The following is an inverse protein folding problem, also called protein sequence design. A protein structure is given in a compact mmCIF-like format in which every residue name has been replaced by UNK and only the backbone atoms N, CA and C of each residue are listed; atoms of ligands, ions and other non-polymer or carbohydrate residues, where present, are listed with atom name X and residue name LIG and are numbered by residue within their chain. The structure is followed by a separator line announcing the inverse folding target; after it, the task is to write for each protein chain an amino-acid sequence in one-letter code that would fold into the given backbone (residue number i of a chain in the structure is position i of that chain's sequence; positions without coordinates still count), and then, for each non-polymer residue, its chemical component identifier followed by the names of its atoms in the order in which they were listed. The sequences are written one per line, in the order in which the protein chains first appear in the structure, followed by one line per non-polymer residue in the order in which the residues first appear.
data_IF_028509097730
#
_entry.id   IF_028509097730
#
_cell.length_a   1.000
_cell.length_b   1.000
_cell.length_c   1.000
_cell.angle_alpha   90.00
_cell.angle_beta   90.00
_cell.angle_gamma   90.00
#
_symmetry.space_group_name_H-M   'P 1'
#
loop_
_entity.id
_entity.type
_entity.pdbx_description
1 polymer ?
#
# COMPACT_ATOMS: atom_id res chain seq x y z
N UNK A 1 12.30 22.02 4.75
CA UNK A 1 11.78 21.31 6.48
C UNK A 1 13.18 20.82 6.88
N UNK A 2 14.29 20.13 5.81
CA UNK A 2 15.72 19.51 6.05
C UNK A 2 16.43 20.14 6.75
N UNK A 3 16.69 21.24 5.41
CA UNK A 3 17.95 22.46 5.70
C UNK A 3 17.62 23.31 7.06
N UNK A 4 16.53 23.13 7.50
CA UNK A 4 16.29 23.97 8.98
C UNK A 4 15.80 23.09 10.55
N UNK A 5 16.63 21.55 10.31
CA UNK A 5 16.29 21.03 11.24
C UNK A 5 14.52 20.55 11.69
N UNK A 6 13.41 21.07 10.66
CA UNK A 6 12.25 20.75 10.63
C UNK A 6 11.79 19.82 10.89
N UNK A 7 12.74 18.70 9.66
CA UNK A 7 11.90 17.40 9.38
C UNK A 7 12.15 16.72 10.66
N UNK A 8 13.29 16.62 11.34
CA UNK A 8 13.63 15.43 12.38
C UNK A 8 12.62 15.85 13.99
N UNK A 9 12.13 17.23 13.81
CA UNK A 9 11.08 17.36 15.04
C UNK A 9 9.64 16.65 14.60
N UNK A 10 9.00 17.12 13.25
CA UNK A 10 8.08 17.27 13.00
C UNK A 10 7.55 15.74 12.02
N UNK A 11 8.46 15.14 11.55
CA UNK A 11 8.44 13.74 11.04
C UNK A 11 9.50 13.05 11.04
N UNK A 12 10.60 12.76 12.59
CA UNK A 12 11.76 12.10 12.76
C UNK A 12 11.54 10.71 12.00
N UNK A 13 10.37 9.83 11.64
CA UNK A 13 10.04 8.25 11.17
C UNK A 13 10.59 8.71 9.62
N UNK A 14 10.59 10.11 8.97
CA UNK A 14 10.29 10.31 7.56
C UNK A 14 12.17 11.07 7.41
N UNK A 15 12.17 11.33 8.29
CA UNK A 15 14.23 11.77 8.60
C UNK A 15 15.17 10.65 8.54
N UNK A 16 14.48 9.68 9.46
CA UNK A 16 15.41 8.46 9.66
C UNK A 16 15.70 7.84 8.39
N UNK A 17 14.67 7.72 7.25
CA UNK A 17 15.04 7.01 5.93
C UNK A 17 16.03 7.72 5.05
N UNK A 18 16.61 8.98 5.88
CA UNK A 18 17.80 9.62 5.25
C UNK A 18 18.88 8.55 4.98
N UNK A 19 19.84 8.41 3.94
CA UNK A 19 20.61 8.07 4.27
C UNK A 19 20.64 6.34 3.77
N UNK A 20 19.55 6.16 4.26
CA UNK A 20 19.07 4.48 4.19
C UNK A 20 18.76 3.94 2.59
N UNK A 21 20.36 3.16 1.89
CA UNK A 21 20.35 2.91 0.73
C UNK A 21 18.98 1.46 0.77
N UNK A 22 18.53 1.93 -0.67
CA UNK A 22 17.83 0.72 -1.72
C UNK A 22 18.55 0.23 -2.51
N UNK A 23 18.00 -0.88 -3.20
CA UNK A 23 18.95 -1.86 -4.56
C UNK A 23 18.78 -0.94 -5.60
N UNK A 24 20.20 -0.29 -6.16
CA UNK A 24 19.90 0.63 -7.18
C UNK A 24 19.58 0.25 -8.66
N UNK A 25 19.20 -1.30 -8.68
CA UNK A 25 18.74 -1.91 -10.06
C UNK A 25 17.32 -1.36 -9.95
N UNK A 26 16.75 -1.42 -9.19
CA UNK A 26 15.12 -1.38 -8.54
C UNK A 26 14.52 -0.05 -8.55
N UNK A 27 15.79 1.24 -7.84
CA UNK A 27 15.51 2.17 -6.92
C UNK A 27 16.80 3.17 -7.55
N UNK A 28 16.61 3.50 -8.59
CA UNK A 28 18.35 4.05 -8.92
C UNK A 28 18.95 5.10 -8.21
N UNK A 29 17.47 6.08 -7.80
CA UNK A 29 17.97 6.97 -7.17
C UNK A 29 18.79 6.39 -5.42
N UNK A 30 18.69 5.19 -5.12
CA UNK A 30 19.37 4.66 -3.98
C UNK A 30 18.46 4.86 -2.56
N UNK A 31 18.75 6.17 -2.68
CA UNK A 31 18.29 6.93 -0.90
C UNK A 31 16.86 7.04 -0.72
N UNK A 32 16.78 6.18 0.67
CA UNK A 32 15.07 6.05 1.05
C UNK A 32 14.56 7.38 1.16
N UNK A 33 14.96 8.48 1.57
CA UNK A 33 14.76 9.31 1.74
C UNK A 33 13.67 10.08 0.31
N UNK A 34 14.81 9.84 -0.97
CA UNK A 34 14.86 10.73 -2.05
C UNK A 34 13.34 9.97 -2.68
N UNK A 35 13.89 8.55 -2.41
CA UNK A 35 12.62 7.62 -2.59
C UNK A 35 11.26 8.08 -2.17
N UNK A 36 10.94 8.06 -1.28
CA UNK A 36 9.89 8.65 -0.50
C UNK A 36 9.16 10.24 -0.79
N UNK A 37 10.28 11.06 -0.90
CA UNK A 37 9.44 12.40 -1.88
C UNK A 37 9.26 12.18 -3.50
N UNK A 38 10.07 11.85 -4.42
CA UNK A 38 9.58 10.88 -5.70
C UNK A 38 7.94 10.60 -5.32
N UNK A 39 7.97 9.58 -4.66
CA UNK A 39 6.70 9.10 -4.34
C UNK A 39 5.75 9.69 -4.43
N UNK A 40 5.83 10.85 -3.10
CA UNK A 40 4.88 12.06 -2.92
C UNK A 40 4.79 12.43 -4.38
N UNK A 41 5.38 12.78 -4.83
CA UNK A 41 5.99 14.14 -5.84
C UNK A 41 4.72 13.64 -6.64
N UNK A 42 4.74 12.23 -7.11
CA UNK A 42 4.09 11.07 -7.99
C UNK A 42 2.85 10.85 -7.88
N UNK A 43 1.95 10.50 -6.47
CA UNK A 43 1.23 10.80 -5.82
C UNK A 43 0.37 12.14 -5.68
N UNK A 44 1.02 13.08 -5.56
CA UNK A 44 0.48 14.55 -5.87
C UNK A 44 -0.30 14.77 -7.00
N UNK A 45 0.75 14.24 -8.43
CA UNK A 45 0.49 14.44 -9.72
C UNK A 45 -1.17 13.71 -10.32
N UNK A 46 -1.07 12.09 -9.58
CA UNK A 46 -1.35 11.12 -10.02
C UNK A 46 -3.11 11.46 -9.58
N UNK A 47 -2.90 11.75 -7.93
CA UNK A 47 -4.30 12.55 -7.12
C UNK A 47 -5.38 13.35 -7.50
N UNK A 48 -4.75 14.26 -8.65
CA UNK A 48 -5.27 15.45 -9.07
C UNK A 48 -6.00 14.73 -10.39
N UNK A 49 -5.66 13.80 -10.97
CA UNK A 49 -6.19 13.62 -11.80
C UNK A 49 -7.86 12.03 -11.56
N UNK A 50 -7.98 12.23 -10.74
CA UNK A 50 -8.88 11.34 -10.28
C UNK A 50 -9.81 12.30 -8.53
N UNK A 51 -11.10 11.21 -8.68
CA UNK A 51 -11.42 11.76 -7.63
C UNK A 51 -11.16 10.41 -6.75
N UNK A 52 -10.74 11.12 -5.33
CA UNK A 52 -10.18 10.27 -4.51
C UNK A 52 -9.94 11.18 -3.18
N UNK A 53 -9.52 10.76 -1.61
CA UNK A 53 -9.45 11.48 -0.58
C UNK A 53 -7.78 11.50 -0.74
N UNK A 54 -7.23 12.80 -1.83
CA UNK A 54 -6.34 13.15 -2.15
C UNK A 54 -5.09 13.75 -0.67
N UNK A 55 -5.22 13.95 -0.14
CA UNK A 55 -4.23 14.30 1.38
C UNK A 55 -4.30 12.54 1.84
N UNK A 56 -5.25 12.15 2.14
CA UNK A 56 -4.84 10.46 2.50
C UNK A 56 -3.91 9.71 1.59
N UNK A 57 -4.23 9.34 0.20
CA UNK A 57 -3.17 9.44 -0.65
C UNK A 57 -2.13 9.51 -0.46
N UNK A 58 -1.46 11.19 -0.44
CA UNK A 58 -0.21 11.93 0.11
C UNK A 58 0.19 11.45 0.81
N UNK A 59 -0.55 11.25 2.00
CA UNK A 59 0.14 10.63 3.29
C UNK A 59 0.47 9.21 3.55
N UNK A 60 -0.46 8.57 2.79
CA UNK A 60 -0.17 6.78 2.48
C UNK A 60 0.74 6.71 1.86
N UNK A 61 1.15 7.72 0.72
CA UNK A 61 2.61 7.66 -0.12
C UNK A 61 3.56 7.71 0.87
N UNK A 62 3.41 8.64 1.78
CA UNK A 62 5.24 9.12 2.20
C UNK A 62 5.14 8.13 3.81
N UNK A 63 4.22 7.51 3.75
CA UNK A 63 4.16 6.48 4.99
C UNK A 63 4.93 4.82 4.74
N UNK A 64 4.74 4.79 3.37
CA UNK A 64 4.44 3.66 2.62
C UNK A 64 6.13 2.67 3.43
N UNK A 65 7.16 3.31 2.96
CA UNK A 65 8.67 2.88 3.45
C UNK A 65 9.14 3.13 4.84
N UNK A 66 8.79 3.94 5.80
CA UNK A 66 9.23 4.51 6.90
C UNK A 66 9.19 3.09 7.66
N UNK A 67 9.44 1.66 7.47
CA UNK A 67 9.84 0.39 8.23
C UNK A 67 11.53 0.39 7.93
N UNK A 68 12.07 0.79 6.53
CA UNK A 68 12.97 0.62 6.00
C UNK A 68 14.37 1.24 6.97
N UNK A 69 13.90 2.34 7.82
CA UNK A 69 14.78 2.88 8.54
C UNK A 69 15.14 1.89 9.69
N UNK A 70 13.98 0.81 9.98
CA UNK A 70 13.98 0.54 11.14
C UNK A 70 15.04 -1.08 11.05
N UNK A 71 14.80 -1.42 9.77
CA UNK A 71 15.51 -2.63 9.09
C UNK A 71 17.39 -2.64 9.80
N UNK A 72 17.56 -3.90 10.50
CA UNK A 72 19.25 -4.32 10.59
C UNK A 72 19.72 -3.77 9.24
N UNK A 73 21.31 -3.50 9.48
CA UNK A 73 22.11 -3.12 8.11
C UNK A 73 23.09 -4.16 7.51
N UNK A 74 22.75 -5.50 8.08
CA UNK A 74 23.21 -6.25 7.79
C UNK A 74 22.36 -7.15 6.46
N UNK A 75 21.07 -6.26 6.53
CA UNK A 75 19.81 -6.42 5.74
C UNK A 75 19.73 -5.56 4.41
N UNK A 76 20.50 -4.49 4.48
CA UNK A 76 20.82 -3.70 3.50
C UNK A 76 21.42 -4.43 2.42
N UNK A 77 20.41 -3.65 1.33
CA UNK A 77 19.95 -2.76 0.85
C UNK A 77 18.17 -3.45 0.52
N UNK A 78 18.40 -4.86 0.77
CA UNK A 78 16.75 -5.47 0.39
C UNK A 78 16.00 -5.37 1.51
N UNK A 79 15.78 -5.48 2.60
CA UNK A 79 14.90 -4.62 3.58
C UNK A 79 13.48 -5.58 3.97
N UNK A 80 13.81 -6.71 4.20
CA UNK A 80 13.40 -7.64 4.23
C UNK A 80 12.49 -7.33 5.67
N UNK A 81 10.97 -7.60 5.07
CA UNK A 81 9.87 -7.35 6.45
C UNK A 81 9.42 -5.76 6.72
N UNK A 82 10.26 -5.14 5.90
CA UNK A 82 10.33 -3.77 6.32
C UNK A 82 9.01 -3.30 6.39
N UNK A 83 8.01 -3.69 6.18
CA UNK A 83 6.42 -3.83 5.76
C UNK A 83 5.59 -3.91 7.19
N UNK A 84 6.33 -5.01 7.76
CA UNK A 84 5.75 -4.80 9.29
C UNK A 84 6.25 -4.30 10.36
N UNK A 85 7.84 -4.12 9.89
CA UNK A 85 8.53 -2.96 10.67
C UNK A 85 7.99 -1.54 10.62
N UNK A 86 7.30 -0.84 9.61
CA UNK A 86 7.02 -0.05 9.05
C UNK A 86 5.21 0.46 9.98
N UNK A 87 4.71 -0.32 10.50
CA UNK A 87 3.28 -0.41 11.60
C UNK A 87 3.46 0.38 12.75
N UNK A 88 4.94 0.17 13.23
CA UNK A 88 4.91 0.85 14.59
C UNK A 88 4.85 2.48 14.38
N UNK A 89 6.20 2.81 12.91
CA UNK A 89 6.63 4.15 12.97
C UNK A 89 5.29 5.26 12.55
N UNK A 90 4.64 4.03 11.29
CA UNK A 90 3.39 4.79 10.86
C UNK A 90 2.29 5.04 11.88
N UNK A 91 2.19 4.30 12.84
CA UNK A 91 1.07 4.65 14.22
C UNK A 91 1.44 5.48 15.17
N UNK A 92 3.01 5.88 15.39
CA UNK A 92 3.54 6.86 16.22
C UNK A 92 3.33 8.03 15.02
N UNK A 93 3.60 8.40 13.96
CA UNK A 93 3.61 9.61 13.24
C UNK A 93 2.16 10.00 13.46
N UNK A 94 1.29 8.94 13.67
CA UNK A 94 -0.52 9.41 13.20
C UNK A 94 -0.91 9.48 14.28
N UNK A 95 -0.48 9.14 15.36
CA UNK A 95 -0.67 9.24 16.91
C UNK A 95 -0.29 10.95 17.27
N UNK A 96 0.96 11.00 16.81
CA UNK A 96 1.83 12.43 16.90
C UNK A 96 1.20 13.60 16.44
N UNK A 97 0.88 13.45 15.28
CA UNK A 97 -0.28 14.51 14.22
C UNK A 97 -0.88 14.57 13.99
N UNK A 98 -2.12 13.61 15.01
CA UNK A 98 -3.61 13.87 15.43
C UNK A 98 -3.95 13.20 14.13
N UNK A 99 -3.57 12.41 13.11
CA UNK A 99 -4.05 12.37 12.01
C UNK A 99 -5.73 11.73 11.87
N UNK A 100 -6.46 12.12 11.04
CA UNK A 100 -7.85 11.38 10.82
C UNK A 100 -7.90 9.92 11.10
N UNK A 101 -8.20 9.29 11.25
CA UNK A 101 -8.62 7.81 11.51
C UNK A 101 -8.52 6.88 10.01
N UNK A 102 -9.60 8.05 8.58
CA UNK A 102 -9.33 7.20 7.66
C UNK A 102 -8.24 7.31 6.70
N UNK A 103 -6.76 8.55 7.54
CA UNK A 103 -5.55 8.48 6.35
C UNK A 103 -4.82 7.61 7.00
N UNK A 104 -5.12 7.42 8.77
CA UNK A 104 -4.11 6.69 9.34
C UNK A 104 -4.78 5.07 8.55
N UNK A 105 -5.51 4.64 8.61
CA UNK A 105 -6.06 3.29 7.92
C UNK A 105 -5.31 3.03 6.25
N UNK A 106 -4.87 3.98 6.00
CA UNK A 106 -4.79 3.82 4.29
C UNK A 106 -3.58 4.09 4.60
N UNK A 107 -2.44 4.95 5.37
CA UNK A 107 -1.37 4.71 5.60
C UNK A 107 -0.90 3.04 5.80
N UNK A 108 -1.42 2.40 6.90
CA UNK A 108 -0.95 0.84 7.63
C UNK A 108 -1.38 0.16 6.82
N UNK A 109 -2.52 0.03 5.76
CA UNK A 109 -2.91 -1.01 5.00
C UNK A 109 -1.80 -0.14 3.67
N UNK A 110 -1.01 0.58 3.09
CA UNK A 110 0.27 0.98 2.29
C UNK A 110 1.44 0.25 2.62
N UNK A 111 1.54 1.02 4.23
CA UNK A 111 2.73 0.46 4.42
C UNK A 111 2.90 -0.83 4.74
N UNK A 112 1.57 -2.11 5.05
CA UNK A 112 1.70 -3.52 5.25
C UNK A 112 2.31 -4.24 3.60
N UNK A 113 1.36 -3.56 3.00
CA UNK A 113 0.66 -4.37 1.62
C UNK A 113 1.32 -3.96 0.38
N UNK A 114 1.79 -2.90 0.41
CA UNK A 114 2.05 -2.38 -1.41
C UNK A 114 3.05 -3.28 -1.73
N UNK A 115 3.88 -4.02 -1.23
CA UNK A 115 4.69 -5.11 -1.90
C UNK A 115 3.99 -6.25 -2.39
N UNK A 116 2.62 -6.22 -1.68
CA UNK A 116 2.02 -7.70 -1.96
C UNK A 116 1.37 -6.99 -3.33
N UNK A 117 0.35 -6.04 -4.25
CA UNK A 117 0.87 -5.47 -4.96
C UNK A 117 1.15 -5.09 -6.14
N UNK A 118 2.70 -5.06 -5.60
CA UNK A 118 3.56 -4.74 -6.88
C UNK A 118 4.00 -6.63 -7.07
N UNK A 119 3.49 -7.35 -6.07
CA UNK A 119 3.98 -8.77 -6.55
C UNK A 119 2.51 -9.44 -7.12
N UNK A 120 1.43 -9.05 -7.41
CA UNK A 120 0.10 -9.55 -7.18
C UNK A 120 -0.14 -10.55 -8.79
N UNK A 121 0.75 -10.61 -9.53
CA UNK A 121 0.88 -11.48 -10.61
C UNK A 121 1.46 -12.94 -9.89
N UNK A 122 2.37 -12.83 -8.98
CA UNK A 122 3.06 -14.31 -8.13
C UNK A 122 2.18 -14.56 -7.32
N UNK A 123 1.39 -14.14 -6.78
CA UNK A 123 0.26 -14.23 -5.62
C UNK A 123 -0.60 -15.57 -5.57
N UNK A 124 -0.99 -16.40 -4.79
CA UNK A 124 -2.26 -17.53 -5.06
C UNK A 124 -3.38 -16.35 -4.91
N UNK A 125 -4.41 -17.19 -5.41
CA UNK A 125 -5.75 -17.12 -5.05
C UNK A 125 -6.19 -16.40 -3.88
N UNK A 126 -5.78 -17.57 -2.80
CA UNK A 126 -5.95 -16.93 -1.29
C UNK A 126 -5.73 -15.87 -1.05
N UNK A 127 -4.70 -15.62 -1.05
CA UNK A 127 -3.30 -14.14 -0.73
C UNK A 127 -4.37 -13.61 -0.97
N UNK A 128 -4.50 -13.45 -2.21
CA UNK A 128 -5.43 -12.39 -2.80
C UNK A 128 -6.87 -12.27 -2.39
N UNK A 129 -7.35 -12.84 -2.17
CA UNK A 129 -8.71 -13.12 -1.40
C UNK A 129 -9.01 -12.82 -0.04
N UNK A 130 -7.27 -12.81 0.75
CA UNK A 130 -7.28 -12.47 1.87
C UNK A 130 -6.91 -10.91 2.24
N UNK A 131 -5.95 -10.38 1.18
CA UNK A 131 -5.54 -8.75 1.03
C UNK A 131 -7.49 -8.21 0.85
N UNK A 132 -7.93 -9.01 -0.17
CA UNK A 132 -9.21 -8.19 -0.32
C UNK A 132 -10.40 -8.30 0.70
N UNK A 133 -10.09 -9.30 1.44
CA UNK A 133 -10.79 -9.51 2.97
C UNK A 133 -10.46 -8.24 3.89
N UNK A 134 -8.73 -7.97 4.16
CA UNK A 134 -8.12 -7.46 4.54
C UNK A 134 -8.49 -5.70 4.36
N UNK A 135 -9.01 -5.23 2.85
CA UNK A 135 -9.12 -4.20 2.62
C UNK A 135 -10.40 -3.63 2.69
N UNK A 136 -11.67 -4.66 2.91
CA UNK A 136 -12.60 -4.42 3.03
C UNK A 136 -13.42 -4.08 1.75
N UNK A 137 -12.78 -4.63 0.31
CA UNK A 137 -13.11 -4.21 -0.50
C UNK A 137 -14.99 -3.89 -0.36
N UNK A 138 -15.28 -5.72 -0.42
CA UNK A 138 -16.82 -5.89 -0.49
C UNK A 138 -17.28 -4.33 -0.10
N UNK A 139 -17.15 -3.57 1.05
CA UNK A 139 -17.86 -2.65 1.60
C UNK A 139 -17.44 -1.44 1.08
N UNK A 140 -16.21 -1.32 0.98
CA UNK A 140 -15.56 -0.23 1.42
C UNK A 140 -14.64 0.11 -0.07
N UNK A 141 -14.81 -0.06 -1.49
CA UNK A 141 -13.93 -0.21 -2.61
C UNK A 141 -12.83 0.62 -2.71
N UNK A 142 -13.37 1.85 -2.41
CA UNK A 142 -12.61 3.10 -2.70
C UNK A 142 -11.32 3.36 -2.26
N UNK A 143 -10.93 2.57 -0.66
CA UNK A 143 -9.71 2.69 -0.44
C UNK A 143 -8.71 2.14 -0.83
N UNK A 144 -9.51 0.74 -1.45
CA UNK A 144 -8.57 -0.23 -2.24
C UNK A 144 -7.93 0.80 -3.28
N UNK A 145 -8.74 1.15 -4.37
CA UNK A 145 -8.49 1.94 -5.49
C UNK A 145 -7.24 3.20 -4.77
N UNK A 146 -7.84 3.83 -3.22
CA UNK A 146 -6.79 4.93 -2.99
C UNK A 146 -4.98 3.81 -3.03
N UNK A 147 -5.20 2.90 -2.81
CA UNK A 147 -3.88 1.70 -1.69
C UNK A 147 -3.19 1.84 -3.40
N UNK A 148 -4.33 1.22 -4.49
CA UNK A 148 -3.36 0.89 -5.65
C UNK A 148 -3.03 2.37 -6.34
N UNK A 149 -3.59 3.20 -6.45
CA UNK A 149 -3.25 4.70 -6.81
C UNK A 149 -1.54 4.93 -6.19
N UNK A 150 -1.35 4.57 -4.79
CA UNK A 150 -0.01 4.96 -3.84
C UNK A 150 1.05 4.04 -4.74
N UNK A 151 0.36 2.52 -5.07
CA UNK A 151 0.96 1.43 -5.14
C UNK A 151 1.96 1.86 -6.84
N UNK A 152 1.12 2.32 -7.57
CA UNK A 152 1.08 3.24 -8.93
C UNK A 152 2.22 4.11 -9.03
N UNK A 153 1.69 5.42 -7.87
CA UNK A 153 2.65 6.33 -7.65
C UNK A 153 4.49 5.84 -7.09
N UNK A 154 4.39 4.28 -6.39
CA UNK A 154 5.53 4.09 -5.46
C UNK A 154 6.49 3.76 -7.25
N UNK A 155 5.87 2.97 -7.88
CA UNK A 155 6.79 2.48 -9.52
C UNK A 155 6.97 3.92 -10.20
N UNK A 156 6.33 4.54 -10.03
CA UNK A 156 6.76 5.70 -11.07
C UNK A 156 7.77 6.86 -9.99
N UNK A 157 7.47 6.76 -8.77
CA UNK A 157 8.41 7.19 -7.80
C UNK A 157 10.09 7.00 -8.11
N UNK A 158 10.52 6.44 -9.10
CA UNK A 158 12.12 5.83 -8.96
C UNK A 158 12.64 6.61 -9.97
N UNK A 159 13.66 6.95 -9.99
CA UNK A 159 14.53 7.97 -11.20
C UNK A 159 14.53 7.06 -12.28
N UNK A 160 13.81 7.85 -13.16
CA UNK A 160 13.93 6.91 -14.79
C UNK A 160 13.04 6.27 -15.13
N UNK A 161 12.04 6.18 -14.16
CA UNK A 161 10.79 5.63 -13.94
C UNK A 161 9.07 6.57 -14.03
N UNK A 162 9.41 7.55 -14.01
CA UNK A 162 8.33 8.98 -14.13
C UNK A 162 7.62 8.61 -15.02
N UNK A 163 7.42 7.55 -15.59
CA UNK A 163 6.28 7.53 -17.02
C UNK A 163 5.84 5.83 -17.03
N UNK A 164 6.68 5.20 -16.32
CA UNK A 164 6.18 3.81 -16.04
C UNK A 164 4.59 3.63 -16.36
N UNK A 165 4.06 2.50 -16.66
CA UNK A 165 3.37 1.59 -16.59
C UNK A 165 2.78 0.90 -15.30
N UNK A 166 1.77 0.42 -14.71
CA UNK A 166 1.39 0.03 -13.73
C UNK A 166 0.59 -1.13 -14.28
N UNK A 167 0.74 -2.19 -14.90
CA UNK A 167 -0.34 -3.37 -14.78
C UNK A 167 -1.03 -4.16 -14.18
N UNK A 168 -0.11 -4.18 -12.70
CA UNK A 168 -0.29 -4.54 -11.70
C UNK A 168 -1.93 -3.90 -11.23
N UNK A 169 -2.14 -2.59 -11.02
CA UNK A 169 -2.95 -2.08 -11.06
C UNK A 169 -4.25 -2.81 -11.66
N UNK A 170 -4.55 -2.57 -12.94
CA UNK A 170 -5.23 -3.14 -13.85
C UNK A 170 -5.76 -4.73 -13.52
N UNK A 171 -5.01 -5.65 -13.22
CA UNK A 171 -4.92 -6.89 -12.77
C UNK A 171 -5.35 -6.86 -11.39
N UNK A 172 -5.05 -6.32 -10.51
CA UNK A 172 -5.95 -6.20 -9.42
C UNK A 172 -7.36 -6.13 -9.06
N UNK A 173 -7.79 -5.44 -10.47
CA UNK A 173 -9.12 -4.39 -10.62
C UNK A 173 -9.91 -5.62 -11.50
N UNK A 174 -8.89 -6.21 -12.24
CA UNK A 174 -9.71 -7.82 -13.06
C UNK A 174 -9.94 -8.96 -12.03
N UNK A 175 -8.84 -8.63 -11.13
CA UNK A 175 -9.59 -10.16 -10.05
C UNK A 175 -10.53 -9.82 -9.19
N UNK A 176 -10.70 -7.98 -8.58
CA UNK A 176 -11.60 -7.51 -7.79
C UNK A 176 -12.97 -7.70 -8.82
N UNK A 177 -12.85 -7.49 -10.20
CA UNK A 177 -14.25 -7.81 -10.66
C UNK A 177 -14.41 -9.34 -10.64
N UNK A 178 -13.54 -10.48 -10.85
CA UNK A 178 -14.24 -11.56 -11.08
C UNK A 178 -14.65 -11.72 -9.93
N UNK A 179 -13.84 -11.45 -8.40
CA UNK A 179 -14.47 -11.97 -7.49
C UNK A 179 -15.67 -11.45 -7.00
N UNK A 180 -16.28 -10.49 -7.51
CA UNK A 180 -18.10 -9.88 -7.72
C UNK A 180 -19.11 -10.95 -8.07
N UNK A 181 -18.51 -11.61 -9.36
CA UNK A 181 -19.57 -12.40 -9.97
C UNK A 181 -19.96 -13.60 -8.90
N UNK A 182 -19.49 -14.08 -7.52
CA UNK A 182 -19.50 -14.72 -6.70
C UNK A 182 -20.91 -14.59 -6.60
N UNK A 183 -21.93 -15.47 -6.75
CA UNK A 183 -23.59 -15.58 -6.17
C UNK A 183 -23.66 -15.74 -5.40
N UNK A 184 -24.06 -15.00 -4.11
CA UNK A 184 -24.13 -15.35 -2.71
C UNK A 184 -25.71 -15.92 -2.49
N UNK A 185 -26.31 -15.65 -3.63
CA UNK A 185 -28.26 -16.49 -3.86
C UNK A 185 -28.31 -17.79 -3.64
N UNK A 186 -26.99 -18.18 -4.86
CA UNK A 186 -26.99 -19.83 -4.94
C UNK A 186 -26.49 -20.26 -3.48
N UNK A 187 -25.71 -19.54 -3.15
CA UNK A 187 -24.79 -20.00 -1.33
C UNK A 187 -26.00 -20.43 -0.64
N UNK A 188 -26.94 -18.59 0.04
CA UNK A 188 -28.02 -19.27 0.92
C UNK A 188 -29.01 -19.98 0.62
N UNK A 189 -29.41 -20.46 -0.77
CA UNK A 189 -30.46 -21.41 -1.25
C UNK A 189 -29.59 -22.77 -1.00
N UNK A 190 -28.27 -22.74 -0.92
CA UNK A 190 -28.12 -24.41 -0.98
C UNK A 190 -28.01 -24.53 1.22
N UNK A 191 -28.45 -23.58 1.81
CA UNK A 191 -29.21 -23.40 3.18
C UNK A 191 -27.74 -23.45 3.98
N UNK A 192 -26.60 -22.32 3.76
CA UNK A 192 -25.53 -21.76 4.45
C UNK A 192 -26.01 -20.55 5.25
N UNK A 193 -25.33 -20.41 6.25
CA UNK A 193 -25.76 -19.44 7.25
C UNK A 193 -24.65 -19.20 8.00
N UNK A 194 -24.70 -17.64 8.31
CA UNK A 194 -23.74 -16.69 9.05
C UNK A 194 -22.05 -16.85 8.85
N UNK A 195 -21.58 -17.42 9.34
CA UNK A 195 -19.95 -17.32 8.96
C UNK A 195 -20.01 -18.36 7.75
N UNK A 196 -20.89 -19.82 7.79
CA UNK A 196 -20.67 -20.12 6.24
C UNK A 196 -20.76 -19.86 5.10
N UNK A 197 -21.32 -18.79 5.05
CA UNK A 197 -21.96 -18.18 4.05
C UNK A 197 -20.84 -17.36 3.51
N UNK A 198 -19.69 -16.71 5.01
CA UNK A 198 -18.25 -15.84 4.30
C UNK A 198 -17.83 -16.89 4.13
N UNK A 199 -17.73 -18.29 4.39
CA UNK A 199 -16.87 -19.06 4.37
C UNK A 199 -16.92 -19.72 2.50
N UNK A 200 -18.08 -20.36 2.10
CA UNK A 200 -18.23 -20.33 0.69
C UNK A 200 -18.11 -19.31 -0.09
N UNK A 201 -18.11 -17.59 0.39
CA UNK A 201 -17.93 -16.81 -0.61
C UNK A 201 -16.47 -16.65 -0.73
N UNK A 202 -15.90 -16.78 -0.05
CA UNK A 202 -14.51 -16.70 -0.07
C UNK A 202 -13.83 -17.97 -1.14
N UNK A 203 -14.33 -19.29 -0.60
CA UNK A 203 -14.07 -21.06 -1.49
C UNK A 203 -14.53 -20.04 -3.14
N UNK A 204 -15.79 -19.56 -3.24
CA UNK A 204 -15.82 -19.17 -4.97
C UNK A 204 -14.98 -18.13 -5.15
N UNK A 205 -14.89 -17.32 -4.63
CA UNK A 205 -13.60 -16.37 -5.11
C UNK A 205 -12.02 -16.87 -5.61
N UNK A 206 -11.90 -18.26 -4.75
CA UNK A 206 -10.54 -18.57 -4.95
C UNK A 206 -10.60 -19.16 -6.09
N UNK A 207 -11.90 -19.74 -6.19
CA UNK A 207 -11.91 -20.84 -7.71
C UNK A 207 -12.61 -20.43 -8.92
N UNK A 208 -12.35 -18.79 -8.93
CA UNK A 208 -12.49 -18.27 -9.84
C UNK A 208 -11.27 -18.03 -11.11
#
# INVERSE_FOLDING_TARGET
MRQIGALAVLFPELDALYGVPNPAKFHPEIDSFVHAMMVLQQATLLSEQVDCHKSAVRFAAICHDLGKAKTPKSNWPHHHGHEKLGMTPTRNLCKRLKVPSYYQQLAELTCEYHTHIHKIFELRPETVVKLFNTFDVWRKPLRFMEFLLVCFADTRGRKGFEQSQYPQQEFALALYQAALKVDIQSIIAAGFENKAIRDQLNRGRILQ
#
